data_IF_967149538642
#
_entry.id   IF_967149538642
#
_cell.length_a   1.000
_cell.length_b   1.000
_cell.length_c   1.000
_cell.angle_alpha   90.00
_cell.angle_beta   90.00
_cell.angle_gamma   90.00
#
_symmetry.space_group_name_H-M   'P 1'
#
loop_
_entity.id
_entity.type
_entity.pdbx_description
1 polymer ?
#
# COMPACT_ATOMS: atom_id res chain seq x y z
N UNK A 1 32.77 -19.10 -9.70
CA UNK A 1 31.88 -19.05 -10.47
C UNK A 1 31.40 -17.76 -9.53
N UNK A 2 31.20 -16.21 -10.77
CA UNK A 2 30.99 -14.84 -10.53
C UNK A 2 29.44 -15.03 -9.24
N UNK A 3 29.01 -14.74 -8.49
CA UNK A 3 27.96 -14.31 -8.00
C UNK A 3 27.20 -13.26 -8.86
N UNK A 4 26.57 -13.70 -9.51
CA UNK A 4 25.21 -12.51 -10.40
C UNK A 4 25.11 -11.62 -9.51
N UNK A 5 25.46 -10.42 -9.21
CA UNK A 5 24.11 -9.14 -9.12
C UNK A 5 23.17 -9.35 -8.90
N UNK A 6 22.34 -10.02 -7.79
CA UNK A 6 20.86 -9.74 -8.07
C UNK A 6 20.73 -8.02 -7.82
N UNK A 7 19.91 -7.46 -8.72
CA UNK A 7 18.83 -6.55 -8.50
C UNK A 7 17.67 -6.63 -7.63
N UNK A 8 17.50 -5.60 -6.71
CA UNK A 8 15.86 -5.22 -6.37
C UNK A 8 15.09 -5.01 -6.92
N UNK A 9 14.17 -5.19 -6.77
CA UNK A 9 12.58 -4.42 -7.07
C UNK A 9 11.32 -4.62 -6.92
N UNK A 10 10.39 -3.97 -6.87
CA UNK A 10 9.02 -3.69 -6.40
C UNK A 10 7.77 -4.43 -6.96
N UNK A 11 7.66 -5.54 -7.06
CA UNK A 11 6.05 -5.92 -7.45
C UNK A 11 5.36 -5.04 -7.54
N UNK A 12 4.77 -3.93 -8.27
CA UNK A 12 3.85 -3.37 -9.14
C UNK A 12 2.32 -3.77 -9.61
N UNK A 13 2.75 -4.64 -10.19
CA UNK A 13 1.76 -5.36 -10.60
C UNK A 13 0.97 -6.70 -10.68
N UNK A 14 -0.22 -7.30 -10.19
CA UNK A 14 -0.41 -8.65 -10.04
C UNK A 14 -1.54 -9.06 -10.56
N UNK A 15 -1.83 -9.18 -11.86
CA UNK A 15 -3.07 -10.03 -12.33
C UNK A 15 -3.30 -11.00 -12.97
N UNK A 16 -4.07 -12.12 -12.50
CA UNK A 16 -4.04 -13.61 -12.99
C UNK A 16 -2.70 -14.10 -12.60
N UNK A 17 -1.88 -14.41 -13.78
CA UNK A 17 -0.69 -14.77 -14.03
C UNK A 17 0.35 -13.45 -13.91
N UNK A 18 0.08 -12.79 -14.60
CA UNK A 18 1.20 -11.52 -14.81
C UNK A 18 1.79 -11.20 -13.37
N UNK A 19 2.71 -10.57 -13.67
CA UNK A 19 3.61 -9.98 -12.48
C UNK A 19 4.36 -8.95 -12.69
N UNK A 20 4.31 -7.62 -12.58
CA UNK A 20 4.58 -6.86 -13.15
C UNK A 20 5.95 -6.33 -12.11
N UNK A 21 7.36 -5.86 -12.31
CA UNK A 21 8.60 -5.88 -11.53
C UNK A 21 8.82 -4.47 -11.59
N UNK A 22 8.92 -3.01 -10.96
CA UNK A 22 9.46 -2.51 -11.03
C UNK A 22 11.02 -2.37 -10.43
N UNK A 23 11.98 -2.02 -11.15
CA UNK A 23 13.58 -2.22 -11.09
C UNK A 23 13.66 -0.35 -10.12
N UNK A 24 14.11 -0.69 -8.66
CA UNK A 24 14.78 0.09 -8.23
C UNK A 24 16.37 0.91 -9.21
N UNK A 25 16.42 0.49 -9.92
CA UNK A 25 18.48 1.14 -10.39
C UNK A 25 17.82 1.66 -11.77
N UNK A 26 17.02 1.44 -12.66
CA UNK A 26 16.62 2.22 -13.62
C UNK A 26 15.32 2.76 -14.25
N UNK A 27 14.56 2.50 -12.91
CA UNK A 27 13.32 2.96 -13.11
C UNK A 27 12.21 2.38 -13.60
N UNK A 28 12.32 1.48 -14.91
CA UNK A 28 11.88 0.45 -15.40
C UNK A 28 10.84 -0.88 -14.69
N UNK A 29 9.71 -1.50 -15.38
CA UNK A 29 8.75 -2.48 -15.34
C UNK A 29 9.36 -3.30 -15.79
N UNK A 30 9.45 -4.84 -15.48
CA UNK A 30 9.83 -6.21 -16.22
C UNK A 30 8.44 -6.61 -16.05
N UNK A 31 8.39 -7.79 -16.93
CA UNK A 31 7.55 -8.81 -17.04
C UNK A 31 8.48 -9.82 -15.81
N UNK A 32 7.61 -9.83 -14.57
CA UNK A 32 8.58 -11.05 -13.34
C UNK A 32 8.33 -12.24 -13.56
N UNK A 33 9.08 -13.49 -13.65
CA UNK A 33 8.96 -14.53 -14.10
C UNK A 33 9.92 -14.90 -12.82
N UNK A 34 9.01 -16.04 -11.74
CA UNK A 34 9.82 -16.65 -10.28
C UNK A 34 9.97 -17.98 -11.20
N UNK A 35 11.56 -18.12 -10.55
CA UNK A 35 12.15 -19.11 -10.86
C UNK A 35 12.44 -20.40 -9.59
N UNK A 36 12.78 -21.47 -9.85
CA UNK A 36 13.13 -22.17 -8.68
C UNK A 36 12.07 -22.32 -7.73
N UNK A 37 12.66 -21.97 -6.76
CA UNK A 37 11.69 -22.54 -4.94
C UNK A 37 10.32 -21.51 -5.17
N UNK A 38 10.45 -19.94 -5.49
CA UNK A 38 9.78 -18.94 -5.73
C UNK A 38 8.72 -19.56 -6.77
N UNK A 39 8.66 -20.19 -7.63
CA UNK A 39 7.76 -20.49 -8.56
C UNK A 39 6.59 -21.61 -7.55
N UNK A 40 7.16 -22.55 -7.11
CA UNK A 40 6.54 -24.19 -6.61
C UNK A 40 6.43 -23.49 -4.86
N UNK A 41 6.63 -22.29 -4.19
CA UNK A 41 6.48 -22.55 -3.02
C UNK A 41 5.97 -21.02 -2.45
N UNK A 42 6.16 -19.91 -3.15
CA UNK A 42 6.23 -18.63 -3.04
C UNK A 42 4.84 -17.94 -3.53
N UNK A 43 3.71 -17.26 -2.68
CA UNK A 43 2.68 -16.77 -3.38
C UNK A 43 2.72 -15.35 -3.74
N UNK A 44 3.61 -14.94 -4.62
CA UNK A 44 3.63 -13.26 -5.01
C UNK A 44 2.16 -12.51 -4.95
N UNK A 45 2.47 -11.50 -4.02
CA UNK A 45 1.65 -10.55 -4.33
C UNK A 45 1.82 -8.65 -4.39
N UNK A 46 1.23 -8.08 -5.13
CA UNK A 46 1.58 -6.42 -5.13
C UNK A 46 2.00 -5.88 -3.98
N UNK A 47 3.55 -5.42 -3.94
CA UNK A 47 4.01 -4.90 -2.85
C UNK A 47 5.23 -5.41 -2.35
N UNK A 48 5.22 -6.82 -3.02
CA UNK A 48 6.47 -7.78 -2.42
C UNK A 48 7.92 -6.95 -2.69
N UNK A 49 8.64 -6.75 -2.47
CA UNK A 49 10.04 -6.59 -2.53
C UNK A 49 10.77 -7.95 -3.03
N UNK A 50 11.34 -7.88 -4.29
CA UNK A 50 11.95 -9.62 -4.42
C UNK A 50 13.71 -8.52 -5.31
N UNK A 51 14.36 -9.93 -5.59
CA UNK A 51 15.51 -9.90 -6.01
C UNK A 51 15.51 -10.97 -6.95
N UNK A 52 16.53 -10.77 -8.24
CA UNK A 52 16.61 -11.41 -9.54
C UNK A 52 17.64 -10.81 -10.36
N UNK A 53 17.17 -11.00 -11.09
CA UNK A 53 18.14 -10.97 -12.87
C UNK A 53 17.55 -10.51 -14.14
N UNK A 54 17.44 -9.33 -14.71
CA UNK A 54 17.02 -8.95 -16.20
C UNK A 54 17.59 -10.05 -16.93
N UNK A 55 16.80 -10.39 -17.32
CA UNK A 55 17.18 -11.66 -18.45
C UNK A 55 17.02 -11.42 -19.88
N UNK A 56 16.11 -10.40 -20.18
CA UNK A 56 16.16 -9.55 -21.27
C UNK A 56 15.32 -8.59 -21.18
N UNK A 57 15.28 -7.22 -22.45
CA UNK A 57 15.14 -5.50 -22.67
C UNK A 57 13.68 -5.96 -21.84
N UNK A 58 12.67 -6.72 -21.35
CA UNK A 58 11.22 -7.06 -21.08
C UNK A 58 11.15 -8.05 -19.76
N UNK A 59 12.38 -8.97 -19.46
CA UNK A 59 12.00 -9.74 -18.30
C UNK A 59 12.92 -9.99 -17.23
N UNK A 60 12.44 -9.83 -16.05
CA UNK A 60 12.91 -10.02 -14.69
C UNK A 60 12.79 -11.33 -14.18
N UNK A 61 13.62 -12.17 -13.60
CA UNK A 61 13.73 -13.41 -13.22
C UNK A 61 13.76 -13.52 -11.75
N UNK A 62 12.90 -13.66 -11.15
CA UNK A 62 12.62 -13.54 -9.71
C UNK A 62 13.07 -14.80 -8.88
N UNK A 63 14.30 -14.44 -7.97
CA UNK A 63 15.16 -15.69 -7.13
C UNK A 63 14.42 -15.72 -6.08
N UNK A 64 14.42 -14.64 -5.47
CA UNK A 64 13.70 -13.88 -4.23
C UNK A 64 12.81 -13.53 -3.80
N UNK A 65 11.86 -13.43 -2.71
CA UNK A 65 11.02 -12.79 -2.41
C UNK A 65 11.05 -12.49 -0.77
N UNK A 66 11.68 -10.94 -0.43
CA UNK A 66 11.75 -10.82 0.74
C UNK A 66 10.69 -10.88 1.83
N UNK A 67 10.98 -11.44 3.21
CA UNK A 67 10.08 -11.35 4.34
C UNK A 67 9.03 -10.00 4.22
N UNK A 68 7.61 -10.17 4.30
CA UNK A 68 6.69 -8.99 4.44
C UNK A 68 7.10 -8.58 5.85
N UNK A 69 6.91 -7.23 6.23
CA UNK A 69 6.51 -6.40 7.28
C UNK A 69 4.77 -6.51 7.43
N UNK A 70 3.94 -6.43 6.76
CA UNK A 70 2.55 -6.85 6.41
C UNK A 70 1.84 -7.07 5.41
N UNK A 71 0.44 -7.41 5.34
CA UNK A 71 -0.45 -7.87 4.33
C UNK A 71 -1.44 -7.79 4.32
N UNK A 72 -2.22 -7.04 3.45
CA UNK A 72 -3.52 -6.15 3.65
C UNK A 72 -4.70 -7.73 2.88
N UNK A 73 -5.83 -7.91 3.44
CA UNK A 73 -6.34 -8.84 2.47
C UNK A 73 -7.23 -8.46 1.27
N UNK A 74 -7.56 -6.91 1.52
CA UNK A 74 -8.20 -6.37 0.23
C UNK A 74 -7.98 -4.45 0.62
N UNK A 75 -7.39 -4.65 -0.80
CA UNK A 75 -6.59 -5.22 -1.79
C UNK A 75 -5.71 -5.95 -1.24
N UNK A 76 -5.35 -7.11 -2.21
CA UNK A 76 -4.20 -8.24 -1.30
C UNK A 76 -2.67 -7.32 -2.32
N UNK A 77 -2.47 -6.33 -0.86
CA UNK A 77 -0.97 -5.61 -1.35
C UNK A 77 -0.34 -6.23 0.10
N UNK A 78 1.08 -6.24 0.19
CA UNK A 78 2.12 -6.63 0.93
C UNK A 78 3.01 -5.12 1.12
N UNK A 79 3.49 -5.02 2.29
CA UNK A 79 4.38 -3.76 2.87
C UNK A 79 3.96 -2.75 2.66
N UNK A 80 3.06 -2.59 3.01
CA UNK A 80 2.22 -1.32 2.73
C UNK A 80 2.37 -0.48 4.35
N UNK A 81 2.99 0.89 3.94
CA UNK A 81 3.60 1.89 4.73
C UNK A 81 2.50 2.32 5.87
N UNK A 82 1.49 2.75 4.81
CA UNK A 82 0.31 3.51 5.49
C UNK A 82 -1.07 3.53 4.32
N UNK A 83 -2.02 3.21 5.27
CA UNK A 83 -3.86 3.47 4.83
C UNK A 83 -3.83 4.80 4.89
N UNK A 84 -4.52 5.21 3.92
CA UNK A 84 -5.23 6.56 3.53
C UNK A 84 -6.82 6.29 3.76
N UNK A 85 -7.56 6.81 5.05
CA UNK A 85 -8.73 6.65 5.25
C UNK A 85 -9.50 7.76 4.81
N UNK A 86 -10.11 8.02 3.72
CA UNK A 86 -10.76 9.04 3.46
C UNK A 86 -12.10 9.21 4.24
N UNK A 87 -12.30 10.64 5.18
CA UNK A 87 -13.77 10.71 5.78
C UNK A 87 -13.98 11.58 5.26
N UNK A 88 -15.59 12.23 5.39
CA UNK A 88 -16.44 13.31 4.97
C UNK A 88 -17.32 13.85 6.25
N UNK A 89 -17.00 15.33 6.91
CA UNK A 89 -18.08 15.46 7.77
C UNK A 89 -19.41 15.86 7.10
N UNK A 90 -19.49 15.50 6.08
CA UNK A 90 -21.01 15.87 5.03
C UNK A 90 -20.83 15.81 3.57
N UNK A 91 -22.18 14.39 3.49
CA UNK A 91 -22.34 13.72 2.14
C UNK A 91 -21.57 13.03 2.01
N UNK A 92 -21.10 11.28 2.47
CA UNK A 92 -22.10 11.27 3.77
C UNK A 92 -21.67 12.19 4.82
N UNK A 93 -22.60 11.76 6.00
CA UNK A 93 -22.19 12.04 7.02
C UNK A 93 -21.26 11.32 7.82
N UNK A 94 -20.34 12.00 8.64
CA UNK A 94 -19.22 10.92 9.55
C UNK A 94 -19.85 10.27 10.49
N UNK A 95 -18.98 8.89 10.20
CA UNK A 95 -19.59 7.98 11.12
C UNK A 95 -18.58 7.43 11.95
N UNK A 96 -17.85 7.86 13.31
CA UNK A 96 -17.00 7.62 13.99
C UNK A 96 -17.29 6.28 14.64
N UNK A 97 -17.68 5.65 14.77
CA UNK A 97 -18.05 4.18 14.75
C UNK A 97 -17.50 3.30 13.60
N UNK A 98 -17.75 3.77 12.45
CA UNK A 98 -17.00 3.32 11.00
C UNK A 98 -15.81 3.24 11.09
N UNK A 99 -15.30 4.35 11.27
CA UNK A 99 -14.04 5.34 11.93
C UNK A 99 -13.13 3.65 12.69
N UNK A 100 -13.40 3.59 13.48
CA UNK A 100 -13.15 3.17 15.19
C UNK A 100 -12.87 1.91 14.31
N UNK A 101 -13.97 1.52 13.86
CA UNK A 101 -13.19 -0.39 13.78
C UNK A 101 -12.59 -0.44 12.26
N UNK A 102 -12.56 0.31 11.25
CA UNK A 102 -11.55 0.34 10.77
C UNK A 102 -10.14 0.89 11.35
N UNK A 103 -9.68 2.17 11.69
CA UNK A 103 -8.95 1.61 12.82
C UNK A 103 -8.27 0.74 13.54
N UNK A 104 -9.28 -0.21 14.19
CA UNK A 104 -9.20 -1.31 14.96
C UNK A 104 -8.30 -2.30 13.83
N UNK A 105 -9.10 -2.75 13.05
CA UNK A 105 -8.65 -3.40 11.48
C UNK A 105 -7.46 -3.28 10.85
N UNK A 106 -7.16 -1.80 10.65
CA UNK A 106 -5.66 -1.79 10.50
C UNK A 106 -4.44 -1.79 11.11
N UNK A 107 -4.66 -1.50 12.06
CA UNK A 107 -3.44 -1.94 13.38
C UNK A 107 -3.32 -3.21 13.95
N UNK A 108 -4.48 -4.09 13.08
CA UNK A 108 -3.99 -5.31 13.43
C UNK A 108 -3.56 -6.01 12.34
N UNK A 109 -3.65 -5.40 10.89
CA UNK A 109 -2.77 -5.54 9.98
C UNK A 109 -1.48 -4.82 10.43
N UNK A 110 -0.98 -4.46 11.33
CA UNK A 110 0.63 -3.84 11.17
C UNK A 110 0.61 -2.57 9.99
N UNK A 111 -0.51 -1.96 9.72
CA UNK A 111 -0.43 -0.73 8.90
C UNK A 111 -0.71 0.56 9.61
N UNK A 112 -0.12 1.45 9.43
CA UNK A 112 -0.44 3.10 10.50
C UNK A 112 -1.02 3.77 9.75
N UNK A 113 -2.94 3.99 9.81
CA UNK A 113 -3.80 4.63 9.24
C UNK A 113 -3.27 6.02 9.08
N UNK A 114 -3.49 6.70 8.24
CA UNK A 114 -4.11 8.36 8.30
C UNK A 114 -5.35 8.37 7.54
N UNK A 115 -5.65 9.25 8.78
CA UNK A 115 -7.28 10.11 8.01
C UNK A 115 -7.18 11.51 7.49
N UNK A 116 -7.75 11.22 6.63
CA UNK A 116 -8.07 12.51 5.95
C UNK A 116 -9.46 12.98 5.66
N UNK A 117 -9.86 14.12 6.09
CA UNK A 117 -10.84 14.58 5.57
C UNK A 117 -11.18 15.52 4.76
N UNK A 118 -12.14 15.14 3.48
CA UNK A 118 -12.30 15.56 2.51
C UNK A 118 -13.88 16.39 2.85
N UNK A 119 -13.81 17.09 1.60
CA UNK A 119 -15.11 18.04 1.22
C UNK A 119 -15.25 19.21 2.33
N UNK A 120 -14.10 20.02 3.09
CA UNK A 120 -13.85 20.93 4.00
C UNK A 120 -14.42 22.17 3.37
N UNK A 121 -14.68 22.01 2.00
CA UNK A 121 -15.74 23.68 1.62
C UNK A 121 -16.97 23.32 1.67
N UNK A 122 -18.05 22.64 1.76
CA UNK A 122 -18.82 21.91 2.25
C UNK A 122 -19.32 22.52 3.69
N UNK A 123 -18.35 22.58 4.73
CA UNK A 123 -18.49 22.84 5.53
C UNK A 123 -18.67 24.12 5.99
N UNK A 124 -20.06 24.46 7.17
CA UNK A 124 -19.95 25.98 7.42
C UNK A 124 -19.16 25.89 8.82
N UNK A 125 -19.18 27.93 9.09
CA UNK A 125 -18.29 27.49 10.65
C UNK A 125 -18.47 26.64 11.94
N UNK A 126 -19.97 26.44 12.12
CA UNK A 126 -19.97 25.21 13.35
C UNK A 126 -19.21 23.88 12.95
N UNK A 127 -19.58 23.80 11.62
CA UNK A 127 -18.77 22.27 10.98
C UNK A 127 -17.44 22.18 11.35
N UNK A 128 -16.82 23.69 10.78
CA UNK A 128 -15.79 23.93 10.76
C UNK A 128 -14.99 23.63 12.03
N UNK A 129 -15.52 23.99 13.24
CA UNK A 129 -15.21 23.91 14.44
C UNK A 129 -15.52 22.21 14.58
N UNK A 130 -16.44 21.39 15.05
CA UNK A 130 -16.70 20.44 14.77
C UNK A 130 -15.34 19.59 14.28
N UNK A 131 -15.26 19.76 13.41
CA UNK A 131 -13.95 18.64 12.36
C UNK A 131 -12.79 19.25 13.21
N UNK A 132 -12.26 20.51 13.96
CA UNK A 132 -11.14 20.59 14.36
C UNK A 132 -11.08 20.17 15.60
N UNK A 133 -12.37 19.95 16.30
CA UNK A 133 -12.71 18.97 17.78
C UNK A 133 -12.16 17.41 17.41
N UNK A 134 -12.45 16.63 15.74
CA UNK A 134 -12.57 15.33 15.50
C UNK A 134 -10.66 15.39 15.60
N UNK A 135 -9.94 16.10 14.56
CA UNK A 135 -8.70 16.11 14.59
C UNK A 135 -8.00 16.48 15.64
N UNK A 136 -8.19 17.37 16.75
CA UNK A 136 -7.60 17.25 17.88
C UNK A 136 -7.64 16.04 18.65
N UNK A 137 -8.94 15.27 18.64
CA UNK A 137 -9.07 14.02 19.24
C UNK A 137 -8.92 12.72 19.00
N UNK A 138 -8.77 12.81 17.71
CA UNK A 138 -8.12 11.15 17.48
C UNK A 138 -6.56 10.88 17.26
N UNK A 139 -5.88 12.24 18.12
CA UNK A 139 -4.46 11.74 18.15
C UNK A 139 -3.17 11.28 17.07
N UNK A 140 -4.26 10.98 16.06
CA UNK A 140 -3.69 10.50 14.50
C UNK A 140 -3.12 11.87 13.72
N UNK A 141 -1.68 11.17 13.52
CA UNK A 141 -2.19 11.74 11.68
C UNK A 141 -3.43 12.28 10.83
N UNK A 142 -4.29 13.37 11.10
CA UNK A 142 -5.24 13.97 10.16
C UNK A 142 -4.54 15.22 9.79
N UNK A 143 -5.16 15.06 8.26
CA UNK A 143 -5.21 16.29 7.38
C UNK A 143 -6.73 16.83 6.71
N UNK A 144 -6.50 17.46 5.86
CA UNK A 144 -7.82 18.05 5.18
C UNK A 144 -7.67 18.55 4.37
N UNK A 145 -8.41 18.17 3.19
CA UNK A 145 -8.34 18.32 2.28
C UNK A 145 -9.67 18.87 1.05
N UNK A 146 -9.51 19.74 0.39
CA UNK A 146 -10.71 19.78 -0.79
C UNK A 146 -10.33 20.22 -2.13
N UNK A 147 -11.35 20.10 -2.89
CA UNK A 147 -11.00 20.09 -4.20
C UNK A 147 -11.37 21.29 -5.32
#
# INVERSE_FOLDING_TARGET
MGKKELKRGLVVDREAQMIGVYLFEDGKTYRGIPRGKVLKKTKINAGDYVWGEVVDPNTFAIEEVEERKNLLIRPKVANVDRVIIVETLKMPEFNNYLLDNMLVVYEYFKVEPVIVFNKIDLLNEEEKKELERWIAFTGMRATTFSR
#
